data_IF_750065969163
#
_entry.id   IF_750065969163
#
_cell.length_a   1.000
_cell.length_b   1.000
_cell.length_c   1.000
_cell.angle_alpha   90.00
_cell.angle_beta   90.00
_cell.angle_gamma   90.00
#
_symmetry.space_group_name_H-M   'P 1'
#
loop_
_entity.id
_entity.type
_entity.pdbx_description
1 polymer ?
#
# COMPACT_ATOMS: atom_id res chain seq x y z
N UNK A 1 10.77 26.26 -52.95
CA UNK A 1 11.24 26.59 -51.79
C UNK A 1 9.81 26.71 -51.07
N UNK A 2 9.90 26.09 -49.62
CA UNK A 2 8.80 25.66 -49.22
C UNK A 2 9.57 25.63 -47.61
N UNK A 3 8.54 26.96 -46.91
CA UNK A 3 9.42 27.49 -45.71
C UNK A 3 8.78 26.43 -44.62
N UNK A 4 8.90 25.39 -43.74
CA UNK A 4 8.62 25.14 -42.91
C UNK A 4 8.85 26.12 -41.62
N UNK A 5 7.46 26.01 -41.49
CA UNK A 5 7.05 26.87 -40.02
C UNK A 5 7.37 25.98 -38.70
N UNK A 6 8.30 25.39 -38.40
CA UNK A 6 8.08 24.86 -37.39
C UNK A 6 7.48 25.40 -35.99
N UNK A 7 6.03 25.13 -35.77
CA UNK A 7 5.42 25.50 -34.54
C UNK A 7 5.67 24.79 -33.73
N UNK A 8 6.97 25.09 -33.09
CA UNK A 8 7.25 24.50 -31.32
C UNK A 8 5.84 24.89 -31.02
N UNK A 9 4.66 24.07 -30.52
CA UNK A 9 3.98 23.87 -29.28
C UNK A 9 4.94 24.25 -27.83
N UNK A 10 4.80 25.30 -27.59
CA UNK A 10 4.83 25.51 -26.37
C UNK A 10 3.84 25.05 -24.92
N UNK A 11 4.44 24.06 -24.50
CA UNK A 11 3.48 23.67 -23.39
C UNK A 11 3.23 24.51 -22.50
N UNK A 12 2.52 25.39 -22.35
CA UNK A 12 2.43 26.07 -21.27
C UNK A 12 2.71 26.27 -19.90
N UNK A 13 3.85 26.11 -19.15
CA UNK A 13 4.44 26.00 -18.03
C UNK A 13 3.51 26.40 -17.24
N UNK A 14 2.71 24.84 -16.35
CA UNK A 14 1.72 25.00 -15.32
C UNK A 14 2.31 25.54 -14.14
N UNK A 15 1.02 26.42 -13.50
CA UNK A 15 1.24 27.19 -12.50
C UNK A 15 1.05 26.24 -11.57
N UNK A 16 1.23 26.39 -9.90
CA UNK A 16 0.82 26.17 -8.93
C UNK A 16 -0.46 25.86 -9.06
N UNK A 17 -1.29 27.06 -9.28
CA UNK A 17 -2.54 26.58 -8.51
C UNK A 17 -3.63 25.46 -10.13
N UNK A 18 -2.74 25.25 -11.04
CA UNK A 18 -3.40 24.77 -12.06
C UNK A 18 -3.02 23.25 -11.77
N UNK A 19 -1.77 22.82 -11.22
CA UNK A 19 -1.17 21.43 -10.44
C UNK A 19 -2.43 20.83 -9.45
N UNK A 20 -2.51 21.99 -8.47
CA UNK A 20 -3.18 21.40 -7.40
C UNK A 20 -4.69 21.73 -7.66
N UNK A 21 -5.37 22.67 -8.58
CA UNK A 21 -6.63 22.24 -8.94
C UNK A 21 -6.92 20.84 -9.76
N UNK A 22 -5.85 20.90 -10.39
CA UNK A 22 -5.98 19.02 -11.28
C UNK A 22 -6.24 17.98 -10.03
N UNK A 23 -5.31 17.95 -8.93
CA UNK A 23 -5.38 16.86 -8.28
C UNK A 23 -6.54 17.21 -7.11
N UNK A 24 -6.75 18.42 -6.90
CA UNK A 24 -7.89 18.48 -5.98
C UNK A 24 -9.25 17.98 -6.68
N UNK A 25 -9.48 17.72 -8.05
CA UNK A 25 -10.20 17.37 -8.90
C UNK A 25 -10.04 15.71 -9.13
N UNK A 26 -9.06 15.11 -9.02
CA UNK A 26 -8.88 13.69 -9.61
C UNK A 26 -9.72 12.72 -8.44
N UNK A 27 -10.22 11.71 -9.05
CA UNK A 27 -10.94 10.62 -8.28
C UNK A 27 -10.29 10.07 -6.98
N UNK A 28 -9.82 10.07 -5.93
CA UNK A 28 -9.90 9.10 -4.96
C UNK A 28 -9.87 7.32 -5.11
N UNK A 29 -11.48 7.42 -5.35
CA UNK A 29 -11.71 5.84 -5.00
C UNK A 29 -10.66 4.97 -5.46
N UNK A 30 -10.20 3.58 -5.01
CA UNK A 30 -9.90 2.59 -4.74
C UNK A 30 -8.24 2.78 -4.74
N UNK A 31 -7.46 1.79 -4.68
CA UNK A 31 -5.86 1.91 -3.97
C UNK A 31 -5.45 2.18 -5.68
N UNK A 32 -5.46 2.60 -6.36
CA UNK A 32 -5.08 3.00 -7.92
C UNK A 32 -4.13 3.80 -7.42
N UNK A 33 -2.88 3.79 -7.90
CA UNK A 33 -1.66 4.94 -8.01
C UNK A 33 -1.68 5.53 -9.39
N UNK A 34 -2.23 4.98 -10.55
CA UNK A 34 -1.95 5.54 -12.03
C UNK A 34 -1.73 6.98 -12.50
N UNK A 35 -2.58 7.84 -11.56
CA UNK A 35 -2.82 9.46 -11.68
C UNK A 35 -1.11 9.92 -11.36
N UNK A 36 -0.52 9.36 -10.66
CA UNK A 36 1.09 9.68 -10.39
C UNK A 36 1.83 8.91 -11.45
N UNK A 37 1.40 7.69 -12.31
CA UNK A 37 2.12 7.60 -13.52
C UNK A 37 3.12 8.87 -14.33
N UNK A 38 4.30 9.04 -14.44
CA UNK A 38 5.18 10.04 -14.51
C UNK A 38 5.48 10.96 -13.91
N UNK A 39 5.06 11.31 -12.94
CA UNK A 39 4.90 12.40 -12.09
C UNK A 39 5.40 12.08 -10.76
N UNK A 40 5.29 11.27 -10.54
CA UNK A 40 6.20 10.49 -9.36
C UNK A 40 6.69 9.07 -9.50
N UNK A 41 7.68 8.56 -8.55
CA UNK A 41 8.27 7.31 -8.54
C UNK A 41 8.32 6.82 -7.54
N UNK A 42 8.64 5.36 -6.64
CA UNK A 42 8.49 4.54 -6.11
C UNK A 42 9.58 3.35 -6.34
N UNK A 43 11.06 3.10 -5.93
CA UNK A 43 11.31 1.56 -5.62
C UNK A 43 10.50 0.92 -5.15
N UNK A 44 10.35 -0.23 -5.66
CA UNK A 44 10.17 -1.38 -4.90
C UNK A 44 10.70 -2.22 -4.42
N UNK A 45 10.53 -3.05 -3.09
CA UNK A 45 11.13 -3.82 -2.68
C UNK A 45 12.13 -5.01 -3.12
N UNK A 46 12.98 -5.40 -2.79
CA UNK A 46 13.75 -6.32 -3.74
C UNK A 46 13.35 -7.83 -4.14
N UNK A 47 12.19 -7.96 -3.36
CA UNK A 47 11.87 -9.32 -2.94
C UNK A 47 10.65 -9.99 -4.04
N UNK A 48 9.82 -8.52 -4.61
CA UNK A 48 9.37 -8.98 -5.61
C UNK A 48 7.61 -9.62 -5.02
N UNK A 49 7.06 -9.24 -4.21
CA UNK A 49 5.60 -9.51 -3.62
C UNK A 49 4.82 -10.24 -4.17
N UNK A 50 4.31 -9.94 -5.42
CA UNK A 50 3.02 -10.55 -5.84
C UNK A 50 3.42 -11.87 -6.56
N UNK A 51 4.86 -12.35 -7.02
CA UNK A 51 5.67 -12.99 -7.30
C UNK A 51 5.78 -14.06 -6.18
N UNK A 52 6.11 -13.99 -5.45
CA UNK A 52 6.21 -14.95 -4.08
C UNK A 52 4.70 -15.52 -3.61
N UNK A 53 3.71 -14.40 -3.92
CA UNK A 53 2.74 -14.85 -3.02
C UNK A 53 1.75 -15.80 -4.44
N UNK A 54 2.17 -15.48 -5.67
CA UNK A 54 1.68 -16.23 -6.76
C UNK A 54 2.15 -17.61 -6.78
N UNK A 55 3.53 -17.76 -6.74
CA UNK A 55 4.37 -18.92 -6.36
C UNK A 55 3.58 -19.61 -4.79
N UNK A 56 3.30 -19.39 -3.98
CA UNK A 56 2.87 -19.52 -2.87
C UNK A 56 1.54 -20.21 -2.87
N UNK A 57 0.72 -19.78 -3.63
CA UNK A 57 -1.25 -19.39 -3.86
C UNK A 57 -1.22 -21.00 -4.77
N UNK A 58 -0.11 -21.03 -5.62
CA UNK A 58 -0.01 -22.05 -6.71
C UNK A 58 0.28 -23.27 -6.10
N UNK A 59 0.73 -23.59 -4.58
CA UNK A 59 1.05 -24.90 -3.85
C UNK A 59 0.06 -25.31 -2.87
N UNK A 60 -0.73 -24.41 -2.53
CA UNK A 60 -2.12 -24.85 -1.37
C UNK A 60 -3.45 -25.07 -1.59
N UNK A 61 -4.19 -25.50 -1.52
CA UNK A 61 -5.82 -25.76 -1.47
C UNK A 61 -6.06 -24.66 -1.18
N UNK A 62 -5.91 -24.10 0.42
CA UNK A 62 -6.83 -23.35 0.88
C UNK A 62 -6.23 -22.02 1.14
N UNK A 63 -6.38 -20.73 1.22
CA UNK A 63 -5.72 -19.79 1.02
C UNK A 63 -6.75 -18.25 1.93
N UNK A 64 -6.26 -17.46 3.12
CA UNK A 64 -6.76 -16.10 3.26
C UNK A 64 -5.92 -14.83 2.88
N UNK A 65 -6.27 -13.60 2.06
CA UNK A 65 -5.68 -12.88 1.95
C UNK A 65 -6.83 -11.90 2.53
N UNK A 66 -6.25 -11.45 3.37
CA UNK A 66 -6.47 -10.25 4.59
C UNK A 66 -6.46 -8.93 4.34
N UNK A 67 -7.18 -7.93 4.13
CA UNK A 67 -7.05 -6.55 3.68
C UNK A 67 -6.90 -6.68 2.37
N UNK A 68 -7.36 -7.28 1.66
CA UNK A 68 -7.22 -7.54 0.16
C UNK A 68 -7.07 -6.30 -0.81
N UNK A 69 -7.86 -5.05 -0.05
CA UNK A 69 -8.36 -4.23 -1.16
C UNK A 69 -9.01 -4.06 -2.11
N UNK A 70 -8.93 -4.04 -3.32
CA UNK A 70 -9.52 -4.18 -4.49
C UNK A 70 -9.33 -5.90 -5.27
N UNK A 71 -8.44 -5.96 -4.90
CA UNK A 71 -8.10 -7.71 -5.09
C UNK A 71 -6.84 -7.62 -6.07
N UNK A 72 -6.18 -6.12 -6.20
CA UNK A 72 -4.91 -6.49 -7.29
C UNK A 72 -4.19 -7.04 -7.49
N UNK A 73 -3.38 -7.37 -6.37
CA UNK A 73 -2.45 -8.43 -6.04
C UNK A 73 -2.40 -10.00 -6.30
N UNK A 74 -4.30 -10.36 -5.79
CA UNK A 74 -4.44 -11.41 -5.79
C UNK A 74 -4.81 -12.06 -7.38
N UNK A 75 -4.89 -11.11 -8.23
CA UNK A 75 -5.43 -11.10 -9.79
C UNK A 75 -4.55 -11.37 -10.46
N UNK A 76 -3.13 -10.68 -10.55
CA UNK A 76 -1.69 -10.97 -10.47
C UNK A 76 -1.55 -12.74 -10.70
N UNK A 77 -1.37 -13.45 -9.53
CA UNK A 77 -1.54 -14.83 -9.62
C UNK A 77 -2.40 -15.74 -10.51
N UNK A 78 -1.81 -16.18 -11.54
CA UNK A 78 -1.98 -17.19 -12.79
C UNK A 78 -2.87 -18.26 -12.60
N UNK A 79 -2.84 -19.25 -11.22
CA UNK A 79 -3.66 -20.33 -10.40
C UNK A 79 -3.71 -19.75 -8.85
N UNK A 80 -4.60 -19.95 -8.54
CA UNK A 80 -5.65 -19.63 -7.36
C UNK A 80 -5.68 -21.16 -6.75
N UNK A 81 -5.92 -21.04 -5.48
CA UNK A 81 -6.19 -22.28 -4.44
C UNK A 81 -7.92 -22.49 -4.74
N UNK A 82 -7.97 -23.56 -4.80
CA UNK A 82 -9.46 -24.30 -4.83
C UNK A 82 -10.90 -23.38 -3.81
N UNK A 83 -9.76 -23.21 -3.02
CA UNK A 83 -10.64 -22.42 -1.90
C UNK A 83 -9.81 -21.21 -1.89
N UNK A 84 -10.29 -20.10 -2.09
CA UNK A 84 -9.63 -18.80 -2.35
C UNK A 84 -10.65 -17.79 -1.13
N UNK A 85 -10.36 -17.50 -0.40
CA UNK A 85 -10.85 -16.18 0.33
C UNK A 85 -10.00 -15.05 0.79
N UNK A 86 -10.94 -13.90 0.22
CA UNK A 86 -10.49 -12.59 0.63
C UNK A 86 -11.23 -11.79 1.80
N UNK A 87 -10.38 -10.95 2.33
CA UNK A 87 -10.81 -9.91 3.47
C UNK A 87 -10.96 -8.48 3.11
N UNK A 88 -12.23 -7.89 3.09
CA UNK A 88 -12.29 -6.40 3.27
C UNK A 88 -12.91 -5.48 3.79
N UNK A 89 -12.48 -4.93 4.11
CA UNK A 89 -13.42 -4.16 5.72
C UNK A 89 -14.38 -2.71 4.86
N UNK A 90 -13.46 -2.18 4.09
CA UNK A 90 -14.09 -1.20 3.21
C UNK A 90 -14.88 -1.28 2.16
N UNK A 91 -15.91 -0.93 2.38
CA UNK A 91 -17.38 -1.65 1.40
C UNK A 91 -16.98 -0.95 -0.08
N UNK A 92 -16.17 -0.24 -0.57
CA UNK A 92 -16.44 -0.07 -1.84
C UNK A 92 -14.84 -0.55 -2.66
N UNK A 93 -14.29 -1.05 -1.77
CA UNK A 93 -13.09 -1.62 -2.07
C UNK A 93 -13.24 -3.61 -2.26
N UNK A 94 -14.36 -3.86 -1.06
CA UNK A 94 -15.05 -5.24 -1.57
C UNK A 94 -15.57 -5.46 -2.14
N UNK A 95 -16.16 -4.30 -2.83
CA UNK A 95 -17.00 -4.24 -3.82
C UNK A 95 -16.25 -4.26 -5.18
N UNK A 96 -15.33 -3.79 -5.36
CA UNK A 96 -14.23 -4.02 -6.61
C UNK A 96 -13.28 -5.52 -6.23
N UNK A 97 -13.00 -6.14 -5.38
CA UNK A 97 -12.82 -7.28 -5.04
C UNK A 97 -13.51 -8.40 -5.27
N UNK A 98 -15.04 -8.06 -5.48
CA UNK A 98 -15.73 -8.86 -6.02
C UNK A 98 -16.30 -8.73 -7.31
N UNK A 99 -16.21 -7.75 -7.83
CA UNK A 99 -16.00 -7.69 -9.16
C UNK A 99 -14.94 -8.33 -10.21
N UNK A 100 -14.02 -8.32 -9.55
CA UNK A 100 -12.33 -8.27 -10.37
C UNK A 100 -12.06 -9.94 -10.28
N UNK A 101 -11.97 -10.59 -8.62
CA UNK A 101 -12.05 -11.73 -8.19
C UNK A 101 -12.95 -13.00 -8.25
N UNK A 102 -14.23 -12.61 -8.60
CA UNK A 102 -15.53 -13.12 -8.34
C UNK A 102 -15.49 -14.44 -9.46
N UNK A 103 -15.66 -13.65 -10.80
CA UNK A 103 -15.12 -14.42 -11.87
C UNK A 103 -14.71 -15.81 -11.84
N UNK A 104 -13.64 -15.51 -11.15
CA UNK A 104 -11.91 -16.48 -10.96
C UNK A 104 -12.52 -17.59 -9.58
N UNK A 105 -13.79 -17.35 -8.69
CA UNK A 105 -14.33 -18.45 -7.79
C UNK A 105 -14.15 -17.56 -6.42
N UNK A 106 -13.20 -16.73 -6.39
CA UNK A 106 -12.69 -16.31 -5.08
C UNK A 106 -14.00 -15.87 -4.02
N UNK A 107 -13.99 -15.87 -2.67
CA UNK A 107 -15.10 -15.57 -1.69
C UNK A 107 -14.44 -14.13 -0.97
N UNK A 108 -15.12 -13.27 -1.03
CA UNK A 108 -14.82 -12.04 -0.62
C UNK A 108 -15.90 -11.19 0.33
N UNK A 109 -15.07 -11.57 1.53
CA UNK A 109 -16.05 -11.27 2.99
C UNK A 109 -15.80 -9.86 3.09
N UNK A 110 -17.01 -9.34 3.74
CA UNK A 110 -16.80 -7.93 4.43
C UNK A 110 -16.44 -7.86 5.87
N UNK A 111 -15.36 -7.54 6.25
CA UNK A 111 -15.23 -7.96 7.97
C UNK A 111 -15.51 -6.47 8.26
N UNK A 112 -16.79 -6.34 9.35
CA UNK A 112 -16.89 -5.81 10.35
C UNK A 112 -16.91 -5.21 11.78
N UNK A 113 -15.86 -6.39 11.88
CA UNK A 113 -15.17 -6.05 13.24
C UNK A 113 -13.71 -6.22 13.04
N UNK A 114 -12.49 -5.73 13.55
CA UNK A 114 -11.16 -5.38 13.33
C UNK A 114 -10.33 -6.48 14.18
N UNK A 115 -11.19 -7.48 14.95
CA UNK A 115 -11.00 -8.48 16.00
C UNK A 115 -10.73 -9.93 15.45
N UNK A 116 -11.60 -10.31 15.17
CA UNK A 116 -12.27 -11.47 14.86
C UNK A 116 -12.18 -12.12 13.36
N UNK A 117 -11.85 -12.78 13.05
CA UNK A 117 -11.86 -13.75 11.13
C UNK A 117 -13.32 -14.65 11.83
N UNK A 118 -13.62 -14.61 10.67
CA UNK A 118 -15.35 -14.97 10.24
C UNK A 118 -15.15 -16.78 10.04
N UNK A 119 -13.87 -17.68 10.65
CA UNK A 119 -13.62 -18.45 9.91
C UNK A 119 -13.57 -19.69 11.16
N UNK A 120 -13.70 -20.62 11.18
CA UNK A 120 -13.25 -21.88 11.98
C UNK A 120 -12.33 -21.98 12.24
N UNK A 121 -11.43 -22.32 13.17
CA UNK A 121 -10.34 -22.58 13.45
C UNK A 121 -9.80 -23.26 12.24
N UNK A 122 -8.13 -23.28 12.15
CA UNK A 122 -7.43 -24.43 11.19
C UNK A 122 -8.32 -24.61 9.52
N UNK A 123 -8.51 -23.53 9.34
CA UNK A 123 -9.21 -23.45 7.57
C UNK A 123 -8.48 -23.16 6.95
N UNK A 124 -7.16 -22.76 6.60
CA UNK A 124 -6.24 -22.22 5.55
C UNK A 124 -5.34 -23.00 5.82
N UNK A 125 -4.74 -23.08 4.74
CA UNK A 125 -2.95 -23.51 5.09
C UNK A 125 -2.23 -22.81 4.33
N UNK A 126 -2.77 -21.60 3.97
CA UNK A 126 -2.31 -20.02 3.66
C UNK A 126 -2.55 -19.09 4.11
N UNK A 127 -2.36 -18.42 5.10
CA UNK A 127 -2.68 -17.22 4.73
C UNK A 127 -1.77 -15.44 4.70
N UNK A 128 -2.22 -14.68 3.85
CA UNK A 128 -1.68 -13.58 3.40
C UNK A 128 -2.09 -12.35 3.51
N UNK A 129 -1.26 -11.50 3.42
CA UNK A 129 -1.47 -9.71 3.64
C UNK A 129 -0.47 -8.68 2.65
N UNK A 130 -1.35 -8.00 2.28
CA UNK A 130 -0.34 -7.23 1.72
C UNK A 130 -0.66 -5.67 2.25
N UNK A 131 0.40 -4.83 3.43
CA UNK A 131 -0.18 -3.94 3.95
C UNK A 131 -1.51 -3.71 5.03
N UNK A 132 -1.44 -4.78 5.65
CA UNK A 132 -2.63 -4.64 7.00
C UNK A 132 -2.51 -3.62 7.65
N UNK A 133 -3.30 -3.15 7.85
CA UNK A 133 -3.43 -1.79 8.94
C UNK A 133 -2.78 -2.57 10.54
N UNK A 134 -3.33 -3.72 11.03
CA UNK A 134 -2.50 -4.86 12.39
C UNK A 134 -3.08 -6.10 12.29
N UNK A 135 -1.99 -6.99 11.93
CA UNK A 135 -1.67 -8.15 12.07
C UNK A 135 -2.74 -8.51 13.64
N UNK A 136 -3.86 -8.91 13.34
CA UNK A 136 -4.42 -9.88 15.04
C UNK A 136 -3.89 -11.30 15.02
N UNK A 137 -2.34 -11.57 15.60
CA UNK A 137 -1.47 -12.99 15.16
C UNK A 137 -2.21 -13.74 16.09
N UNK A 138 -2.68 -13.63 17.26
CA UNK A 138 -3.75 -14.91 17.78
C UNK A 138 -5.03 -15.32 16.39
N UNK A 139 -5.29 -14.70 16.14
CA UNK A 139 -6.90 -14.36 14.83
C UNK A 139 -5.92 -15.68 13.80
N UNK A 140 -4.83 -15.05 13.11
CA UNK A 140 -4.17 -15.78 12.08
C UNK A 140 -3.32 -16.97 12.61
N UNK A 141 -3.02 -17.21 13.41
CA UNK A 141 -2.81 -18.54 14.17
C UNK A 141 -3.83 -19.13 13.97
N UNK A 142 -4.94 -18.57 14.42
CA UNK A 142 -5.88 -20.01 15.17
C UNK A 142 -6.66 -20.53 14.10
N UNK A 143 -6.80 -19.40 12.66
CA UNK A 143 -7.38 -19.93 11.26
C UNK A 143 -5.96 -21.00 10.39
N UNK A 144 -5.33 -21.15 10.73
CA UNK A 144 -4.09 -21.34 9.72
C UNK A 144 -4.30 -22.85 10.64
N UNK A 145 -4.37 -24.45 9.63
CA UNK A 145 -4.34 -25.39 9.87
C UNK A 145 -2.52 -25.74 10.65
N UNK A 146 -2.63 -26.99 11.25
CA UNK A 146 -1.18 -27.04 11.76
C UNK A 146 0.10 -27.34 10.67
N UNK A 147 1.09 -26.55 10.53
CA UNK A 147 2.05 -26.21 9.94
C UNK A 147 1.69 -25.52 8.82
N UNK A 148 0.78 -24.92 8.61
CA UNK A 148 0.33 -23.73 7.64
C UNK A 148 0.95 -22.39 8.02
N UNK A 149 0.72 -21.54 6.89
CA UNK A 149 1.61 -20.11 7.02
C UNK A 149 1.42 -19.41 6.64
N UNK A 150 1.64 -17.89 7.64
CA UNK A 150 1.41 -16.56 7.28
C UNK A 150 2.93 -16.10 6.18
N UNK A 151 2.06 -15.25 4.79
CA UNK A 151 3.00 -14.77 4.32
C UNK A 151 2.56 -13.41 3.90
N UNK A 152 3.28 -12.14 4.44
CA UNK A 152 2.98 -11.06 4.39
C UNK A 152 3.98 -9.88 3.99
N UNK A 153 3.63 -8.89 2.91
CA UNK A 153 4.34 -7.39 3.08
C UNK A 153 3.32 -6.65 3.67
N UNK A 154 4.28 -6.05 4.70
CA UNK A 154 4.14 -4.96 6.14
C UNK A 154 4.36 -3.47 5.46
N UNK A 155 3.92 -2.45 6.33
CA UNK A 155 4.26 -1.22 6.03
C UNK A 155 5.45 -1.11 7.14
N UNK A 156 6.45 -0.67 7.25
CA UNK A 156 7.68 -0.76 7.96
C UNK A 156 7.52 0.92 9.02
N UNK A 157 9.01 1.17 9.76
CA UNK A 157 8.52 2.23 10.54
C UNK A 157 8.85 3.29 10.04
N UNK A 158 8.20 4.80 10.07
CA UNK A 158 8.85 5.89 9.44
C UNK A 158 8.84 5.81 7.89
N UNK A 159 7.94 5.52 7.51
CA UNK A 159 7.59 5.43 5.69
C UNK A 159 6.67 6.94 5.99
N UNK A 160 7.43 7.01 4.41
CA UNK A 160 7.50 8.94 4.05
C UNK A 160 7.91 9.45 5.34
N UNK A 161 7.88 9.62 5.95
CA UNK A 161 8.22 10.43 7.13
C UNK A 161 9.11 11.81 6.92
N UNK A 162 9.42 11.71 5.90
CA UNK A 162 10.29 12.97 5.25
C UNK A 162 9.35 13.78 4.99
N UNK A 163 8.58 13.66 4.00
CA UNK A 163 7.61 14.25 3.62
C UNK A 163 6.22 14.64 4.57
N UNK A 164 6.01 13.97 5.34
CA UNK A 164 4.62 13.80 6.50
C UNK A 164 5.39 14.51 7.90
N UNK A 165 6.40 15.06 7.97
CA UNK A 165 6.85 15.74 8.80
C UNK A 165 7.40 16.94 8.39
N UNK A 166 7.01 17.45 6.93
CA UNK A 166 6.98 18.67 6.33
C UNK A 166 5.95 19.20 6.53
N UNK A 167 5.29 18.92 6.73
CA UNK A 167 3.32 19.32 7.22
C UNK A 167 3.08 18.96 8.25
N UNK A 168 3.48 18.15 9.19
CA UNK A 168 3.19 17.92 11.01
C UNK A 168 4.38 18.14 11.57
N UNK A 169 5.46 18.43 11.41
CA UNK A 169 6.68 18.61 12.09
C UNK A 169 7.27 17.29 12.61
N UNK A 170 7.91 16.92 13.41
CA UNK A 170 8.44 15.64 13.79
C UNK A 170 8.03 15.02 14.77
N UNK A 171 8.22 13.44 14.17
CA UNK A 171 7.28 12.86 14.84
C UNK A 171 7.99 11.72 15.97
N UNK A 172 8.71 12.40 16.54
CA UNK A 172 10.17 11.24 17.18
C UNK A 172 9.27 10.10 17.96
N UNK A 173 7.87 10.34 18.11
CA UNK A 173 7.21 9.04 19.26
C UNK A 173 6.71 8.19 18.37
N UNK A 174 6.18 8.51 17.12
CA UNK A 174 5.63 7.67 15.86
C UNK A 174 7.02 6.81 15.18
N UNK A 175 8.26 7.27 15.17
CA UNK A 175 8.96 6.69 14.03
C UNK A 175 9.38 5.23 14.75
N UNK A 176 8.88 5.05 16.24
CA UNK A 176 9.30 3.34 16.49
C UNK A 176 7.56 2.38 16.08
N UNK A 177 6.84 3.04 15.79
CA UNK A 177 5.69 2.03 15.50
C UNK A 177 5.87 1.83 13.92
N UNK A 178 5.48 0.42 14.09
CA UNK A 178 5.54 -0.63 13.15
C UNK A 178 7.05 -1.46 12.67
N UNK A 179 6.85 -1.16 13.98
CA UNK A 179 8.89 -2.14 14.40
C UNK A 179 8.97 -3.91 13.60
N UNK A 180 9.29 -4.48 12.64
CA UNK A 180 9.01 -5.01 12.38
C UNK A 180 9.93 -6.40 13.04
N UNK A 181 10.63 -6.02 14.02
CA UNK A 181 11.62 -6.86 15.38
C UNK A 181 10.31 -7.13 16.43
N UNK A 182 9.32 -6.15 17.19
CA UNK A 182 8.48 -6.18 17.66
C UNK A 182 7.22 -7.17 17.18
N UNK A 183 6.73 -6.78 15.60
CA UNK A 183 5.89 -7.79 14.90
C UNK A 183 6.62 -9.19 15.25
N UNK A 184 7.43 -9.70 15.05
CA UNK A 184 8.26 -10.85 15.07
C UNK A 184 7.91 -11.57 16.65
N UNK A 185 8.80 -10.80 17.81
CA UNK A 185 8.06 -10.91 18.66
C UNK A 185 6.86 -11.20 18.88
N UNK A 186 5.85 -10.56 18.48
CA UNK A 186 4.57 -10.50 18.66
C UNK A 186 3.72 -11.78 17.91
N UNK A 187 4.48 -12.20 16.62
CA UNK A 187 4.06 -13.69 16.03
C UNK A 187 4.44 -14.65 16.97
N UNK A 188 5.78 -14.42 17.69
CA UNK A 188 6.09 -15.96 18.62
C UNK A 188 5.17 -15.68 19.68
N UNK A 189 4.98 -14.97 20.00
CA UNK A 189 4.03 -14.89 21.23
C UNK A 189 2.89 -15.54 20.87
N UNK A 190 2.76 -15.51 20.10
CA UNK A 190 1.15 -16.04 19.38
C UNK A 190 1.11 -17.58 18.65
N UNK A 191 2.72 -18.49 19.47
CA UNK A 191 3.59 -19.52 18.43
C UNK A 191 3.40 -19.14 16.99
N UNK A 192 3.67 -18.83 16.68
CA UNK A 192 4.40 -18.76 15.12
C UNK A 192 5.98 -19.22 15.52
N UNK A 193 6.69 -19.91 14.60
CA UNK A 193 8.18 -19.65 14.17
C UNK A 193 8.38 -18.70 12.86
N UNK A 194 8.75 -17.88 13.34
CA UNK A 194 9.57 -16.86 12.08
C UNK A 194 10.17 -17.58 11.12
N UNK A 195 10.20 -17.65 10.09
CA UNK A 195 11.11 -17.81 9.02
C UNK A 195 12.02 -17.07 8.20
N UNK A 196 11.03 -16.63 8.03
CA UNK A 196 11.49 -14.83 6.97
C UNK A 196 11.51 -14.16 7.61
N UNK A 197 12.57 -12.70 7.81
CA UNK A 197 11.82 -11.41 7.57
C UNK A 197 13.28 -10.60 6.78
N UNK A 198 12.73 -9.75 6.26
CA UNK A 198 13.50 -9.02 5.14
C UNK A 198 13.08 -7.70 5.44
N UNK A 199 13.39 -6.20 5.52
CA UNK A 199 13.24 -5.28 5.21
C UNK A 199 14.11 -4.70 4.24
N UNK A 200 13.54 -3.36 3.66
CA UNK A 200 13.86 -2.34 2.64
C UNK A 200 13.14 -0.81 2.87
N UNK A 201 13.57 0.03 2.32
CA UNK A 201 13.65 0.75 2.34
C UNK A 201 13.96 1.57 0.78
N UNK A 202 12.64 2.02 0.65
CA UNK A 202 12.48 2.09 -1.02
C UNK A 202 12.08 3.95 -1.10
N UNK A 203 12.79 4.06 -2.24
CA UNK A 203 13.05 5.67 -2.88
C UNK A 203 11.72 6.47 -3.27
N UNK A 204 10.84 7.62 -3.00
CA UNK A 204 9.94 8.26 -3.79
C UNK A 204 10.70 8.94 -4.06
N UNK A 205 10.03 10.01 -5.68
CA UNK A 205 10.41 11.28 -5.91
C UNK A 205 8.98 11.85 -6.00
N UNK A 206 8.69 12.87 -5.51
CA UNK A 206 7.85 13.67 -6.48
C UNK A 206 8.34 14.79 -7.16
N UNK A 207 8.05 15.06 -8.38
CA UNK A 207 8.28 15.74 -9.58
C UNK A 207 7.27 16.79 -9.56
N UNK A 208 5.93 17.25 -9.48
CA UNK A 208 5.25 18.37 -9.30
C UNK A 208 4.73 18.27 -7.88
N UNK A 209 3.88 19.68 -8.03
CA UNK A 209 3.17 19.28 -6.66
C UNK A 209 1.70 19.57 -6.04
N UNK A 210 1.29 18.84 -7.29
CA UNK A 210 -0.31 18.52 -8.16
C UNK A 210 0.12 16.71 -7.34
N UNK A 211 1.27 16.03 -7.38
CA UNK A 211 1.20 15.36 -7.27
C UNK A 211 1.47 14.86 -5.35
N UNK A 212 2.27 16.04 -4.50
CA UNK A 212 2.23 16.24 -3.05
C UNK A 212 0.50 15.89 -2.44
N UNK A 213 0.11 17.13 -2.97
CA UNK A 213 -1.92 17.22 -2.60
C UNK A 213 -2.33 15.58 -3.47
N UNK A 214 -1.95 15.23 -4.35
CA UNK A 214 -2.84 13.96 -4.62
C UNK A 214 -2.48 13.00 -3.48
N UNK A 215 -1.07 12.29 -3.49
CA UNK A 215 -0.73 11.64 -2.25
C UNK A 215 -1.22 11.95 -1.08
N UNK A 216 -1.09 13.21 -0.87
CA UNK A 216 -2.17 13.38 0.80
C UNK A 216 -3.34 13.26 0.83
N UNK A 217 -4.19 13.58 0.00
CA UNK A 217 -5.90 13.11 -0.18
C UNK A 217 -6.02 11.80 -0.01
N UNK A 218 -4.77 10.93 -0.74
CA UNK A 218 -4.97 9.54 -1.23
C UNK A 218 -5.01 8.67 0.13
N UNK A 219 -3.51 9.20 0.92
CA UNK A 219 -3.20 8.80 2.11
C UNK A 219 -3.96 9.77 3.46
N UNK A 220 -5.23 9.70 3.86
CA UNK A 220 -5.68 10.44 4.80
C UNK A 220 -4.97 11.02 5.41
N UNK A 221 -4.29 9.37 6.30
CA UNK A 221 -4.18 9.28 7.58
C UNK A 221 -2.52 9.92 7.86
N UNK A 222 -1.80 10.32 6.70
CA UNK A 222 -0.61 10.77 6.48
C UNK A 222 -0.57 12.29 7.24
N UNK A 223 -1.74 12.89 7.04
CA UNK A 223 -1.95 14.43 7.22
C UNK A 223 -3.33 14.46 7.00
N UNK A 224 -4.31 14.03 8.69
CA UNK A 224 -5.81 13.74 8.81
C UNK A 224 -6.23 14.98 8.77
N UNK A 225 -5.69 16.15 8.70
CA UNK A 225 -6.48 17.80 9.08
C UNK A 225 -5.95 17.88 7.22
N UNK A 226 -5.29 17.55 6.20
CA UNK A 226 -4.58 18.56 5.26
C UNK A 226 -6.26 18.79 4.39
N UNK A 227 -5.92 19.97 4.17
CA UNK A 227 -6.38 20.94 3.06
C UNK A 227 -5.04 21.68 2.50
N UNK A 228 -5.54 21.83 1.23
CA UNK A 228 -5.13 23.12 -0.14
C UNK A 228 -4.54 24.26 1.05
N UNK A 229 -5.79 24.68 1.84
CA UNK A 229 -5.76 26.04 1.90
C UNK A 229 -4.92 26.14 3.44
N UNK A 230 -4.95 25.01 3.95
CA UNK A 230 -4.27 25.09 5.58
C UNK A 230 -2.65 24.89 5.51
N UNK A 231 -2.32 24.38 4.61
CA UNK A 231 -0.82 24.02 4.15
C UNK A 231 -0.53 24.58 2.98
N UNK A 232 -1.02 25.73 2.49
CA UNK A 232 -0.82 26.25 1.47
C UNK A 232 0.82 26.93 1.40
N UNK A 233 1.33 27.40 2.81
CA UNK A 233 2.54 28.26 2.58
C UNK A 233 3.73 26.81 2.70
N UNK A 234 3.39 25.83 3.31
CA UNK A 234 4.52 23.89 2.79
C UNK A 234 4.30 24.11 1.52
N UNK A 235 3.44 23.86 0.81
CA UNK A 235 3.19 23.42 -0.31
C UNK A 235 3.78 23.97 -1.41
N UNK A 236 3.73 25.59 -1.17
CA UNK A 236 4.79 27.19 -2.15
C UNK A 236 5.89 26.52 -1.89
N UNK A 237 6.67 26.22 -0.58
CA UNK A 237 7.88 25.40 -0.37
C UNK A 237 8.53 24.38 -0.91
N UNK A 238 7.81 23.14 -1.14
CA UNK A 238 7.80 22.13 -1.92
C UNK A 238 7.94 22.19 -3.42
N UNK A 239 6.74 22.95 -3.98
CA UNK A 239 6.96 23.66 -5.70
C UNK A 239 8.01 24.64 -6.07
N UNK A 240 8.39 25.32 -5.00
CA UNK A 240 9.54 26.19 -5.58
C UNK A 240 11.08 25.36 -5.38
N UNK A 241 11.06 24.74 -4.64
CA UNK A 241 11.87 23.05 -4.40
C UNK A 241 11.92 22.27 -6.02
N UNK A 242 11.03 21.97 -6.03
CA UNK A 242 10.41 21.13 -7.57
C UNK A 242 10.94 21.99 -8.75
N UNK A 243 10.09 23.18 -8.98
CA UNK A 243 10.79 24.17 -10.20
C UNK A 243 12.14 24.67 -10.20
N UNK A 244 12.85 24.29 -9.08
CA UNK A 244 14.46 24.46 -9.06
C UNK A 244 14.76 23.28 -9.34
N UNK A 245 14.47 22.38 -9.61
CA UNK A 245 14.67 20.66 -10.24
C UNK A 245 14.89 19.88 -9.56
N UNK A 246 14.84 19.70 -8.24
CA UNK A 246 15.07 19.11 -7.28
C UNK A 246 13.53 18.53 -6.45
N UNK A 247 13.60 17.18 -7.39
CA UNK A 247 12.35 16.40 -6.55
C UNK A 247 11.64 16.52 -5.19
N UNK A 248 10.89 16.47 -4.08
CA UNK A 248 10.52 16.26 -3.06
C UNK A 248 11.01 14.60 -2.99
N UNK A 249 11.69 14.15 -2.22
CA UNK A 249 12.28 12.50 -1.78
C UNK A 249 11.52 12.47 -0.36
N UNK A 250 11.01 10.87 -0.46
CA UNK A 250 10.97 10.59 0.61
C UNK A 250 11.07 9.14 0.52
N UNK A 251 11.03 8.39 1.46
CA UNK A 251 11.44 6.76 1.59
C UNK A 251 9.85 5.89 2.48
N UNK A 252 9.75 5.19 1.32
CA UNK A 252 8.46 4.09 2.00
C UNK A 252 9.29 2.89 2.30
N UNK A 253 9.21 2.47 3.61
CA UNK A 253 9.75 1.34 4.59
C UNK A 253 8.80 0.33 4.15
N UNK A 254 9.41 -0.83 4.10
CA UNK A 254 8.94 -2.18 3.67
C UNK A 254 9.15 -3.07 4.93
N UNK A 255 8.48 -4.39 4.84
CA UNK A 255 9.25 -5.45 5.45
C UNK A 255 8.30 -7.17 5.21
N UNK A 256 9.30 -7.83 4.71
CA UNK A 256 8.67 -9.05 4.29
C UNK A 256 8.47 -9.93 5.61
N UNK A 257 7.45 -10.63 6.30
CA UNK A 257 7.56 -11.51 7.10
C UNK A 257 6.80 -13.05 6.66
N UNK A 258 7.17 -13.89 6.87
CA UNK A 258 7.04 -15.53 6.39
C UNK A 258 7.15 -16.14 7.82
N UNK A 259 6.20 -16.67 8.38
CA UNK A 259 5.75 -17.79 9.76
C UNK A 259 4.99 -18.70 9.17
N UNK A 260 5.13 -20.06 10.15
CA UNK A 260 4.54 -21.05 10.50
C UNK A 260 4.48 -21.35 11.05
N UNK A 261 2.63 -21.77 11.39
CA UNK A 261 2.42 -22.11 12.52
C UNK A 261 2.65 -23.41 12.81
#
# INVERSE_FOLDING_TARGET
MASRTDVGQYRAVRTFDDLVAEAEAADMTGWGFDWLAGRATEERPPWGYAKLLADRLATVRSALDIDTGGGEVVDEAAALPSRMVVTEAWLPNAQRARERLGPRGVQVVELCDEGALPFPDESFELVTARHPVSPTWPEVYRVLVDGGHYFAQHVGPASAFELIEHFRGPLNDQRQGRDPFAEVAAAEEAGFTVEVLHTARCRMEFYDIGTVVWILRKCVWWVPDFSVEKYRPELLLLDAQMRAGKPVVAHSTRHLIAARR
#
